data_IF_617872861650
#
_entry.id   IF_617872861650
#
_cell.length_a   1.000
_cell.length_b   1.000
_cell.length_c   1.000
_cell.angle_alpha   90.00
_cell.angle_beta   90.00
_cell.angle_gamma   90.00
#
_symmetry.space_group_name_H-M   'P 1'
#
loop_
_entity.id
_entity.type
_entity.pdbx_description
1 polymer ?
#
# COMPACT_ATOMS: atom_id res chain seq x y z
N UNK A 1 -21.35 4.95 -20.99
CA UNK A 1 -20.15 5.71 -20.56
C UNK A 1 -19.84 5.23 -19.19
N UNK A 2 -18.61 5.16 -19.11
CA UNK A 2 -17.82 4.87 -17.82
C UNK A 2 -17.32 6.29 -16.60
N UNK A 3 -17.19 6.36 -15.78
CA UNK A 3 -16.86 7.26 -14.79
C UNK A 3 -15.36 6.67 -14.14
N UNK A 4 -14.66 8.01 -14.08
CA UNK A 4 -13.11 7.85 -13.89
C UNK A 4 -12.94 8.92 -12.89
N UNK A 5 -11.95 8.87 -11.73
CA UNK A 5 -11.37 10.38 -11.44
C UNK A 5 -10.18 10.50 -12.17
N UNK A 6 -10.35 11.75 -12.37
CA UNK A 6 -9.42 12.78 -13.18
C UNK A 6 -8.58 13.85 -12.44
N UNK A 7 -7.58 14.58 -12.89
CA UNK A 7 -7.20 15.88 -12.56
C UNK A 7 -6.55 16.28 -13.82
N UNK A 8 -6.48 17.93 -13.61
CA UNK A 8 -6.14 18.61 -14.66
C UNK A 8 -4.83 19.47 -14.19
N UNK A 9 -4.97 19.60 -12.68
CA UNK A 9 -4.18 20.56 -12.09
C UNK A 9 -3.13 19.71 -10.92
N UNK A 10 -2.05 20.13 -10.76
CA UNK A 10 -1.66 19.47 -9.27
C UNK A 10 -2.32 20.23 -8.15
N UNK A 11 -2.62 19.67 -7.16
CA UNK A 11 -3.40 20.20 -5.85
C UNK A 11 -3.83 19.37 -5.13
N UNK A 12 -4.42 20.02 -4.06
CA UNK A 12 -5.00 18.66 -2.65
C UNK A 12 -6.14 18.17 -3.30
N UNK A 13 -6.86 17.52 -2.33
CA UNK A 13 -8.08 16.35 -2.67
C UNK A 13 -9.33 17.43 -3.78
N UNK A 14 -8.92 18.85 -3.92
CA UNK A 14 -10.57 19.70 -5.01
C UNK A 14 -10.03 19.49 -6.03
N UNK A 15 -8.58 19.34 -6.38
CA UNK A 15 -8.52 19.10 -8.22
C UNK A 15 -8.94 17.43 -8.52
N UNK A 16 -9.24 16.76 -7.91
CA UNK A 16 -10.18 15.47 -8.33
C UNK A 16 -11.74 15.64 -8.58
N UNK A 17 -11.55 15.20 -9.95
CA UNK A 17 -13.31 15.53 -10.01
C UNK A 17 -13.79 14.24 -10.81
N UNK A 18 -14.45 13.54 -10.34
CA UNK A 18 -15.66 12.22 -11.30
C UNK A 18 -15.81 12.83 -12.35
N UNK A 19 -15.54 12.40 -13.71
CA UNK A 19 -16.43 12.59 -14.96
C UNK A 19 -16.60 11.51 -15.41
N UNK A 20 -17.92 11.70 -16.63
CA UNK A 20 -18.40 10.50 -17.58
C UNK A 20 -16.72 10.65 -18.69
N UNK A 21 -16.69 9.72 -18.95
CA UNK A 21 -15.63 9.45 -20.05
C UNK A 21 -15.92 8.18 -21.06
N UNK A 22 -15.69 8.32 -22.58
CA UNK A 22 -16.01 7.23 -23.57
C UNK A 22 -15.62 6.27 -22.50
N UNK A 23 -16.12 5.14 -22.73
CA UNK A 23 -16.18 3.85 -22.27
C UNK A 23 -15.09 3.35 -23.19
N UNK A 24 -14.00 2.63 -22.27
CA UNK A 24 -12.91 2.54 -22.91
C UNK A 24 -13.28 0.48 -23.28
N UNK A 25 -12.42 0.14 -24.18
CA UNK A 25 -12.42 -1.33 -24.93
C UNK A 25 -11.35 -2.13 -25.47
N UNK A 26 -11.05 -2.99 -24.74
CA UNK A 26 -10.01 -3.77 -25.36
C UNK A 26 -9.37 -4.34 -26.30
N UNK A 27 -8.48 -3.74 -27.04
CA UNK A 27 -8.15 -3.82 -28.40
C UNK A 27 -7.11 -5.05 -28.11
N UNK A 28 -6.83 -5.59 -29.38
CA UNK A 28 -5.62 -6.95 -29.41
C UNK A 28 -4.72 -6.97 -28.51
N UNK A 29 -4.41 -7.44 -27.93
CA UNK A 29 -3.28 -8.06 -26.89
C UNK A 29 -3.62 -7.12 -25.07
N UNK A 30 -4.83 -6.70 -25.23
CA UNK A 30 -5.57 -5.85 -23.74
C UNK A 30 -6.89 -7.12 -23.79
N UNK A 31 -6.93 -6.36 -22.05
CA UNK A 31 -8.00 -6.89 -21.19
C UNK A 31 -8.95 -5.64 -20.88
N UNK A 32 -9.93 -5.58 -20.47
CA UNK A 32 -10.76 -4.71 -19.44
C UNK A 32 -11.04 -5.16 -18.33
N UNK A 33 -11.04 -4.56 -17.45
CA UNK A 33 -11.10 -5.06 -15.94
C UNK A 33 -12.40 -4.09 -15.75
N UNK A 34 -13.52 -4.62 -14.88
CA UNK A 34 -14.72 -3.39 -14.60
C UNK A 34 -14.63 -3.22 -13.33
N UNK A 35 -13.74 -2.12 -12.31
CA UNK A 35 -13.30 -2.38 -11.45
C UNK A 35 -14.82 -2.30 -10.28
N UNK A 36 -13.93 -2.70 -8.76
CA UNK A 36 -15.25 -3.23 -7.80
C UNK A 36 -14.83 -2.48 -6.88
N UNK A 37 -13.45 -2.09 -6.90
CA UNK A 37 -12.98 -1.55 -5.37
C UNK A 37 -11.60 -0.88 -6.12
N UNK A 38 -11.56 0.22 -5.20
CA UNK A 38 -9.69 0.63 -5.43
C UNK A 38 -9.19 0.93 -4.06
N UNK A 39 -8.20 0.78 -3.82
CA UNK A 39 -7.63 0.98 -2.87
C UNK A 39 -6.59 2.29 -2.42
N UNK A 40 -6.62 3.19 -1.40
CA UNK A 40 -6.15 4.54 -1.49
C UNK A 40 -4.78 4.27 -0.72
N UNK A 41 -3.77 5.00 -1.31
CA UNK A 41 -2.31 5.22 -0.76
C UNK A 41 -1.52 6.52 -0.91
N UNK A 42 -0.95 7.05 0.24
CA UNK A 42 -0.20 8.12 0.58
C UNK A 42 0.32 8.55 -0.90
N UNK A 43 0.84 7.37 -1.63
CA UNK A 43 1.16 7.91 -2.91
C UNK A 43 0.17 8.28 -4.19
N UNK A 44 -0.95 7.94 -3.90
CA UNK A 44 -1.67 8.97 -4.92
C UNK A 44 -1.72 10.10 -5.00
N UNK A 45 -2.39 10.72 -3.88
CA UNK A 45 -2.66 11.57 -3.70
C UNK A 45 -1.15 12.94 -3.70
N UNK A 46 -0.07 12.23 -3.18
CA UNK A 46 1.51 13.05 -3.36
C UNK A 46 1.68 12.68 -4.63
N UNK A 47 1.44 12.13 -5.49
CA UNK A 47 1.21 12.62 -6.99
C UNK A 47 0.51 13.42 -7.66
N UNK A 48 -0.58 13.23 -7.26
CA UNK A 48 -1.91 14.47 -7.35
C UNK A 48 -1.46 15.71 -6.90
N UNK A 49 -0.54 15.67 -5.57
CA UNK A 49 -0.63 17.14 -4.95
C UNK A 49 0.97 17.74 -5.73
N UNK A 50 1.60 16.98 -6.44
CA UNK A 50 2.92 17.49 -6.26
C UNK A 50 3.42 17.24 -8.24
N UNK A 51 3.91 18.15 -8.62
CA UNK A 51 4.52 18.07 -10.05
C UNK A 51 6.02 17.37 -9.91
N UNK A 52 6.37 17.55 -8.54
CA UNK A 52 7.98 16.64 -8.27
C UNK A 52 8.02 15.47 -8.72
N UNK A 53 6.90 15.32 -7.71
CA UNK A 53 6.33 13.52 -7.53
C UNK A 53 5.85 12.94 -8.73
N UNK A 54 5.21 13.30 -9.01
CA UNK A 54 4.42 12.88 -10.44
C UNK A 54 5.70 13.06 -11.56
N UNK A 55 6.26 13.39 -11.70
CA UNK A 55 7.81 13.42 -12.50
C UNK A 55 8.75 12.20 -12.32
N UNK A 56 8.75 11.84 -11.22
CA UNK A 56 9.69 11.08 -11.00
C UNK A 56 8.96 9.65 -11.19
N UNK A 57 7.55 9.63 -11.55
CA UNK A 57 6.27 9.01 -12.05
C UNK A 57 6.70 8.94 -13.87
N UNK A 58 6.93 9.48 -14.34
CA UNK A 58 6.87 10.37 -15.92
C UNK A 58 5.84 11.03 -15.99
N UNK A 59 4.88 11.42 -14.88
CA UNK A 59 3.59 11.80 -15.24
C UNK A 59 3.83 13.10 -14.87
N UNK A 60 3.14 13.85 -16.40
CA UNK A 60 3.66 15.51 -16.54
C UNK A 60 2.56 16.43 -16.64
N UNK A 61 1.32 15.81 -16.75
CA UNK A 61 -0.05 16.74 -17.28
C UNK A 61 -0.84 15.85 -16.09
N UNK A 62 -2.24 16.06 -17.12
CA UNK A 62 -3.33 15.44 -16.67
C UNK A 62 -3.51 14.31 -16.45
N UNK A 63 -4.16 12.91 -15.15
CA UNK A 63 -3.87 12.15 -15.46
C UNK A 63 -4.76 11.53 -14.72
N UNK A 64 -5.30 10.08 -14.69
CA UNK A 64 -6.15 9.79 -13.65
C UNK A 64 -6.13 9.36 -12.30
N UNK A 65 -6.52 8.68 -11.46
CA UNK A 65 -5.87 8.74 -10.11
C UNK A 65 -6.19 7.51 -9.56
N UNK A 66 -5.64 7.07 -8.62
CA UNK A 66 -5.01 5.82 -7.81
C UNK A 66 -4.74 5.14 -8.33
N UNK A 67 -4.19 3.69 -7.52
CA UNK A 67 -3.04 2.92 -8.20
C UNK A 67 -3.38 2.06 -8.09
N UNK A 68 -4.00 1.02 -6.68
CA UNK A 68 -4.46 0.14 -6.84
C UNK A 68 -5.87 -0.45 -7.10
N UNK A 69 -6.55 -1.54 -7.39
CA UNK A 69 -7.49 -1.85 -8.38
C UNK A 69 -8.01 -3.71 -7.65
N UNK A 70 -9.04 -3.96 -7.57
CA UNK A 70 -9.61 -5.32 -8.00
C UNK A 70 -11.06 -5.36 -8.28
N UNK A 71 -11.63 -6.16 -9.29
CA UNK A 71 -12.87 -6.03 -10.02
C UNK A 71 -12.73 -7.45 -10.53
N UNK A 72 -13.75 -7.20 -11.80
CA UNK A 72 -13.79 -8.54 -12.70
C UNK A 72 -12.81 -8.42 -14.00
N UNK A 73 -12.62 -8.97 -15.31
CA UNK A 73 -12.20 -9.01 -16.22
C UNK A 73 -13.54 -9.35 -17.05
N UNK A 74 -13.90 -8.28 -17.76
CA UNK A 74 -15.27 -8.15 -18.47
C UNK A 74 -15.09 -7.94 -20.19
N UNK A 75 -13.82 -7.74 -20.53
CA UNK A 75 -13.48 -7.91 -21.77
C UNK A 75 -12.06 -8.34 -22.11
N UNK A 76 -11.77 -9.34 -22.94
CA UNK A 76 -10.45 -9.73 -23.30
C UNK A 76 -10.09 -9.52 -25.02
N UNK A 77 -9.36 -8.98 -25.47
CA UNK A 77 -8.85 -8.75 -26.74
C UNK A 77 -7.67 -9.80 -26.64
N UNK A 78 -7.68 -9.88 -28.27
CA UNK A 78 -7.40 -11.68 -29.41
C UNK A 78 -5.86 -11.14 -29.18
N UNK A 79 -5.80 -12.61 -28.57
CA UNK A 79 -4.38 -12.87 -28.27
C UNK A 79 -3.97 -12.80 -27.06
N UNK A 80 -4.54 -12.45 -26.13
CA UNK A 80 -4.42 -12.53 -24.68
C UNK A 80 -5.18 -14.46 -24.17
N UNK A 81 -4.55 -14.86 -23.13
CA UNK A 81 -4.50 -16.52 -23.04
C UNK A 81 -4.55 -16.56 -21.46
N UNK A 82 -4.10 -15.21 -20.68
CA UNK A 82 -3.76 -15.42 -19.12
C UNK A 82 -5.14 -15.16 -18.70
N UNK A 83 -6.15 -14.51 -19.00
CA UNK A 83 -7.20 -13.86 -18.62
C UNK A 83 -8.73 -14.08 -19.67
N UNK A 84 -9.61 -14.56 -18.41
CA UNK A 84 -11.38 -14.61 -19.70
C UNK A 84 -12.00 -13.85 -18.84
N UNK A 85 -13.30 -13.43 -19.48
CA UNK A 85 -14.33 -12.54 -19.37
C UNK A 85 -14.54 -13.45 -17.62
N UNK A 86 -14.74 -12.73 -16.88
CA UNK A 86 -15.71 -13.45 -15.32
C UNK A 86 -14.30 -13.92 -14.38
N UNK A 87 -13.00 -13.17 -15.01
CA UNK A 87 -11.99 -13.29 -13.63
C UNK A 87 -11.95 -12.35 -12.70
N UNK A 88 -11.93 -12.73 -11.82
CA UNK A 88 -11.59 -12.04 -10.66
C UNK A 88 -10.29 -11.59 -10.36
N UNK A 89 -10.05 -10.17 -10.28
CA UNK A 89 -8.78 -9.99 -10.58
C UNK A 89 -8.20 -8.48 -9.61
N UNK A 90 -6.47 -8.77 -9.19
CA UNK A 90 -6.55 -7.64 -8.30
C UNK A 90 -4.81 -7.19 -8.60
N UNK A 91 -4.90 -5.73 -8.24
CA UNK A 91 -3.23 -5.70 -8.71
C UNK A 91 -3.15 -3.86 -8.95
N UNK A 92 -2.23 -3.69 -9.22
CA UNK A 92 -1.56 -2.09 -9.54
C UNK A 92 -1.61 -2.03 -10.52
N UNK A 93 -1.60 -0.36 -10.85
CA UNK A 93 -1.47 0.56 -11.98
C UNK A 93 -0.55 1.49 -11.59
N UNK A 94 -0.17 2.37 -12.59
CA UNK A 94 0.70 3.32 -12.41
C UNK A 94 -0.47 4.81 -11.75
N UNK A 95 -1.69 5.21 -12.57
CA UNK A 95 -2.40 6.10 -11.96
C UNK A 95 -3.62 5.35 -13.05
N UNK A 96 -4.72 5.94 -12.39
CA UNK A 96 -6.33 5.43 -13.39
C UNK A 96 -7.14 4.17 -12.53
N UNK A 97 -6.70 4.11 -11.57
CA UNK A 97 -7.48 2.77 -11.03
C UNK A 97 -8.78 2.55 -10.41
N UNK A 98 -8.90 4.45 -9.59
CA UNK A 98 -10.32 4.75 -9.44
C UNK A 98 -11.14 5.15 -10.72
N UNK A 99 -11.51 4.38 -11.43
CA UNK A 99 -12.48 4.50 -12.49
C UNK A 99 -13.46 3.17 -12.89
N UNK A 100 -14.69 3.21 -13.59
CA UNK A 100 -15.29 2.20 -13.47
C UNK A 100 -14.93 1.22 -14.40
N UNK A 101 -13.71 1.69 -15.43
CA UNK A 101 -13.39 0.46 -16.34
C UNK A 101 -11.89 1.05 -16.35
N UNK A 102 -10.52 0.09 -16.31
CA UNK A 102 -9.45 -0.19 -16.73
C UNK A 102 -9.12 -1.35 -17.71
N UNK A 103 -8.22 -0.87 -18.92
CA UNK A 103 -7.59 -1.29 -19.71
C UNK A 103 -6.45 -1.51 -19.72
N UNK A 104 -5.95 -2.85 -20.24
CA UNK A 104 -4.39 -3.25 -19.52
C UNK A 104 -4.09 -3.86 -21.14
N UNK A 105 -2.73 -3.18 -21.09
CA UNK A 105 -1.73 -4.45 -21.89
C UNK A 105 -1.02 -5.72 -21.42
N UNK A 106 -1.30 -7.13 -22.10
CA UNK A 106 -0.93 -8.21 -21.67
C UNK A 106 -0.08 -8.60 -22.52
N UNK A 107 1.55 -9.36 -21.97
CA UNK A 107 1.74 -9.32 -21.12
C UNK A 107 1.88 -8.15 -20.07
N UNK A 108 1.82 -7.84 -18.58
CA UNK A 108 1.83 -6.37 -18.06
C UNK A 108 3.57 -6.76 -17.71
N UNK A 109 3.59 -5.12 -18.00
CA UNK A 109 5.26 -4.67 -17.38
C UNK A 109 5.18 -3.63 -16.16
N UNK A 110 5.96 -3.96 -15.47
CA UNK A 110 6.16 -2.93 -14.52
C UNK A 110 5.93 -1.66 -14.94
N UNK A 111 5.34 -0.74 -14.06
CA UNK A 111 4.82 -0.99 -12.58
C UNK A 111 3.63 -1.70 -12.73
N UNK A 112 3.11 -2.09 -13.57
CA UNK A 112 1.88 -2.44 -13.74
C UNK A 112 1.75 -4.09 -13.33
N UNK A 113 0.66 -4.32 -12.39
CA UNK A 113 0.51 -6.01 -11.86
C UNK A 113 -0.82 -6.42 -11.84
N UNK A 114 -0.96 -7.40 -12.23
CA UNK A 114 -2.62 -8.16 -11.67
C UNK A 114 -2.49 -9.82 -11.93
N UNK A 115 -3.04 -9.94 -10.85
CA UNK A 115 -3.37 -11.48 -10.13
C UNK A 115 -4.81 -11.84 -9.97
N UNK A 116 -5.05 -13.24 -10.24
CA UNK A 116 -6.46 -13.52 -10.21
C UNK A 116 -6.83 -13.41 -8.61
N UNK A 117 -7.78 -13.01 -7.82
CA UNK A 117 -8.08 -13.13 -6.52
C UNK A 117 -8.34 -14.33 -6.29
N UNK A 118 -7.67 -14.88 -5.12
CA UNK A 118 -7.83 -16.06 -4.06
C UNK A 118 -9.53 -16.12 -3.97
N UNK A 119 -10.13 -17.34 -3.47
CA UNK A 119 -11.15 -17.40 -3.45
C UNK A 119 -11.18 -16.93 -1.83
N UNK A 120 -12.46 -16.62 -1.10
CA UNK A 120 -12.41 -15.89 0.05
C UNK A 120 -12.10 -15.10 0.67
N UNK A 121 -11.08 -13.95 -0.73
CA UNK A 121 -11.21 -12.48 -0.69
C UNK A 121 -12.66 -11.85 -1.21
N UNK A 122 -12.79 -10.78 -0.51
CA UNK A 122 -13.75 -10.16 -1.45
C UNK A 122 -13.11 -8.41 -2.03
N UNK A 123 -13.51 -8.14 -2.88
CA UNK A 123 -12.86 -7.17 -3.69
C UNK A 123 -12.23 -5.90 -2.62
N UNK A 124 -12.88 -5.47 -2.05
CA UNK A 124 -12.55 -4.38 -0.97
C UNK A 124 -11.15 -4.96 -0.23
N UNK A 125 -11.54 -5.93 0.33
CA UNK A 125 -9.65 -6.42 0.38
C UNK A 125 -8.74 -6.87 -0.18
N UNK A 126 -9.30 -7.35 -1.58
CA UNK A 126 -8.19 -7.48 -2.62
C UNK A 126 -7.36 -5.64 -3.10
N UNK A 127 -8.38 -5.33 -3.58
CA UNK A 127 -7.97 -3.81 -3.50
C UNK A 127 -7.05 -3.22 -2.49
N UNK A 128 -7.25 -3.56 -1.29
CA UNK A 128 -5.78 -3.46 -0.41
C UNK A 128 -4.74 -3.61 -0.56
N UNK A 129 -4.61 -4.71 -0.95
CA UNK A 129 -3.55 -5.23 -0.64
C UNK A 129 -2.44 -4.99 -1.45
N UNK A 130 -2.33 -4.22 -2.87
CA UNK A 130 -1.21 -4.36 -3.84
C UNK A 130 0.19 -4.00 -3.53
N UNK A 131 -0.10 -2.22 -3.39
CA UNK A 131 1.24 -1.46 -3.03
C UNK A 131 1.55 -1.35 -1.57
N UNK A 132 0.17 -1.79 -0.60
CA UNK A 132 1.11 -1.81 0.64
C UNK A 132 1.54 -3.55 1.37
N UNK A 133 0.92 -4.38 0.66
CA UNK A 133 1.72 -5.63 0.24
C UNK A 133 2.99 -5.72 -0.24
N UNK A 134 2.95 -5.21 -1.25
CA UNK A 134 4.39 -5.50 -1.90
C UNK A 134 5.44 -4.35 -1.38
N UNK A 135 4.96 -3.07 -0.45
CA UNK A 135 5.73 -2.12 0.27
C UNK A 135 5.86 -3.22 1.65
N UNK A 136 5.56 -3.55 2.56
CA UNK A 136 5.65 -4.18 3.90
C UNK A 136 6.48 -5.83 3.42
N UNK A 137 6.12 -6.09 1.96
CA UNK A 137 7.44 -7.37 1.86
C UNK A 137 8.64 -6.55 1.89
N UNK A 138 8.78 -5.80 0.82
CA UNK A 138 10.18 -4.99 0.48
C UNK A 138 10.90 -4.34 1.71
N UNK A 139 10.11 -4.05 2.51
CA UNK A 139 11.20 -3.28 3.84
C UNK A 139 11.31 -4.09 4.49
N UNK A 140 10.13 -5.48 4.46
CA UNK A 140 11.02 -6.73 5.50
C UNK A 140 12.20 -7.38 4.98
N UNK A 141 12.31 -7.78 3.88
CA UNK A 141 13.03 -8.42 2.86
C UNK A 141 14.33 -7.33 3.06
N UNK A 142 14.07 -6.36 2.80
CA UNK A 142 15.44 -5.25 2.57
C UNK A 142 16.35 -5.57 3.50
N UNK A 143 15.83 -5.53 5.00
CA UNK A 143 16.30 -6.05 6.26
C UNK A 143 16.30 -7.43 6.51
N UNK A 144 16.12 -8.15 5.96
CA UNK A 144 16.21 -10.03 6.20
C UNK A 144 15.28 -10.13 7.57
N UNK A 145 14.66 -9.66 7.46
CA UNK A 145 13.88 -10.04 8.82
C UNK A 145 13.40 -11.79 8.98
N UNK A 146 13.74 -12.55 10.19
CA UNK A 146 13.60 -13.53 10.54
C UNK A 146 13.09 -13.98 11.97
N UNK A 147 12.63 -15.20 11.95
CA UNK A 147 12.24 -15.54 13.15
C UNK A 147 12.95 -15.04 14.88
N UNK A 148 13.86 -15.05 14.81
CA UNK A 148 14.56 -14.82 15.85
C UNK A 148 14.93 -13.08 16.32
N UNK A 149 14.41 -12.34 15.01
CA UNK A 149 14.55 -10.94 14.93
C UNK A 149 13.28 -10.25 16.08
N UNK A 150 13.90 -9.36 16.97
CA UNK A 150 12.84 -8.00 18.08
C UNK A 150 12.94 -6.77 17.04
N UNK A 151 11.48 -6.59 16.03
CA UNK A 151 11.81 -5.54 14.57
C UNK A 151 10.92 -4.51 15.43
N UNK A 152 11.53 -3.47 15.64
CA UNK A 152 10.95 -2.33 15.69
C UNK A 152 10.34 -1.49 14.55
N UNK A 153 8.96 -1.48 14.42
CA UNK A 153 8.26 -0.82 13.03
C UNK A 153 7.41 0.55 13.14
N UNK A 154 7.91 1.44 12.98
CA UNK A 154 7.77 2.52 12.92
C UNK A 154 5.86 2.80 11.78
N UNK A 155 4.99 3.35 12.19
CA UNK A 155 4.00 3.46 11.47
C UNK A 155 3.14 2.22 11.38
N UNK A 156 2.92 1.60 12.49
CA UNK A 156 2.94 0.21 12.58
C UNK A 156 0.93 -0.15 12.40
N UNK A 157 0.07 1.56 12.95
CA UNK A 157 -1.14 0.86 12.66
C UNK A 157 -1.54 1.88 11.35
N UNK A 158 -0.77 2.27 10.29
CA UNK A 158 -1.00 2.35 9.03
C UNK A 158 -0.79 1.46 7.93
N UNK A 159 -1.83 1.67 6.58
CA UNK A 159 -1.85 0.65 5.79
C UNK A 159 -0.88 -0.60 5.07
N UNK A 160 0.13 0.28 5.29
CA UNK A 160 1.71 -0.76 4.88
C UNK A 160 1.89 -1.43 6.44
N UNK A 161 1.89 -0.64 7.40
CA UNK A 161 1.67 -1.44 8.89
C UNK A 161 1.32 -2.45 9.45
N UNK A 162 -0.21 -2.18 9.29
CA UNK A 162 -0.46 -3.30 9.67
C UNK A 162 -0.53 -4.64 8.66
N UNK A 163 0.24 -4.44 7.50
CA UNK A 163 0.69 -5.90 6.97
C UNK A 163 2.29 -6.40 7.07
N UNK A 164 2.99 -4.98 7.33
CA UNK A 164 4.13 -5.36 7.97
C UNK A 164 4.52 -6.15 9.42
N UNK A 165 3.25 -5.62 10.45
CA UNK A 165 3.21 -6.58 11.71
C UNK A 165 3.14 -8.09 11.31
N UNK A 166 2.16 -8.06 10.84
CA UNK A 166 1.93 -9.72 10.34
C UNK A 166 2.49 -10.28 9.49
N UNK A 167 3.26 -9.64 8.87
CA UNK A 167 4.15 -10.52 7.66
C UNK A 167 5.88 -10.68 8.42
N UNK A 168 5.85 -9.79 9.46
CA UNK A 168 7.67 -10.01 10.06
C UNK A 168 7.43 -11.76 10.41
N UNK A 169 7.08 -12.44 10.72
CA UNK A 169 7.03 -13.84 11.32
C UNK A 169 8.09 -13.46 12.64
N UNK A 170 8.39 -12.38 13.18
CA UNK A 170 9.30 -11.92 14.48
C UNK A 170 8.67 -11.81 15.35
N UNK A 171 9.26 -11.31 16.43
CA UNK A 171 8.84 -10.50 17.93
C UNK A 171 8.64 -8.94 16.98
N UNK A 172 7.30 -8.09 17.35
CA UNK A 172 7.17 -6.98 16.78
C UNK A 172 6.91 -5.92 17.49
N UNK A 173 7.60 -4.95 17.76
CA UNK A 173 7.37 -3.72 19.00
C UNK A 173 6.69 -2.68 17.56
N UNK A 174 5.37 -2.27 18.19
CA UNK A 174 5.14 -1.34 16.56
C UNK A 174 4.83 0.11 17.44
N UNK A 175 5.04 0.86 16.72
CA UNK A 175 4.92 2.59 17.56
C UNK A 175 3.35 3.17 16.70
N UNK A 176 2.52 3.51 17.69
CA UNK A 176 1.56 3.98 18.01
C UNK A 176 1.05 4.94 18.68
N UNK A 177 -0.36 5.50 18.86
CA UNK A 177 -0.63 6.61 19.79
C UNK A 177 -1.54 5.65 21.01
N UNK A 178 -1.23 5.77 21.98
CA UNK A 178 -2.22 5.08 23.12
C UNK A 178 -3.34 4.82 22.67
N UNK A 179 -3.88 5.15 22.01
CA UNK A 179 -5.86 5.04 21.70
C UNK A 179 -5.55 3.83 20.29
N UNK A 180 -4.54 3.71 20.00
CA UNK A 180 -4.06 2.39 19.08
C UNK A 180 -3.75 1.32 19.82
N UNK A 181 -3.35 1.22 20.90
CA UNK A 181 -2.44 -0.24 21.58
C UNK A 181 -3.39 -1.41 21.33
N UNK A 182 -4.99 -1.22 21.80
CA UNK A 182 -5.64 -2.35 21.78
C UNK A 182 -5.52 -3.17 20.19
N UNK A 183 -5.62 -2.29 19.09
CA UNK A 183 -5.19 -2.40 17.93
C UNK A 183 -4.38 -3.08 17.14
N UNK A 184 -3.43 -2.64 17.93
CA UNK A 184 -1.58 -3.08 17.67
C UNK A 184 -1.50 -4.60 18.25
N UNK A 185 -1.77 -4.82 19.67
CA UNK A 185 -2.20 -5.86 19.93
C UNK A 185 -2.96 -7.27 19.33
N UNK A 186 -3.78 -7.28 18.86
CA UNK A 186 -4.64 -8.08 18.00
C UNK A 186 -4.03 -7.96 16.72
N UNK A 187 -3.10 -7.06 15.99
CA UNK A 187 -2.45 -7.48 15.10
C UNK A 187 -1.07 -8.12 15.04
N UNK A 188 -0.64 -8.63 16.65
CA UNK A 188 0.43 -8.95 17.06
C UNK A 188 1.57 -8.36 17.72
N UNK A 189 1.36 -7.45 17.74
CA UNK A 189 2.69 -5.75 17.80
C UNK A 189 2.66 -5.77 19.32
N UNK A 190 3.82 -5.81 19.99
CA UNK A 190 3.58 -4.86 21.37
C UNK A 190 3.50 -3.57 21.00
N UNK A 191 2.84 -2.76 21.18
CA UNK A 191 2.58 -1.35 21.32
C UNK A 191 3.42 -0.75 22.30
N UNK A 192 4.21 0.51 21.27
CA UNK A 192 5.27 1.23 21.94
C UNK A 192 4.36 3.21 21.32
N UNK A 193 4.60 3.98 22.85
CA UNK A 193 3.98 5.40 21.61
C UNK A 193 5.20 6.05 21.25
N UNK A 194 4.87 6.63 19.80
CA UNK A 194 6.08 7.34 19.02
C UNK A 194 6.44 8.72 20.37
N UNK A 195 7.40 9.65 19.58
CA UNK A 195 7.76 10.86 20.05
C UNK A 195 9.18 10.97 21.30
N UNK A 196 9.27 11.65 21.89
CA UNK A 196 10.37 12.03 22.40
C UNK A 196 10.33 10.57 23.50
N UNK A 197 11.86 10.54 24.17
CA UNK A 197 11.64 9.23 24.85
C UNK A 197 11.25 8.04 23.54
N UNK A 198 11.07 8.04 23.11
CA UNK A 198 11.02 6.48 22.05
C UNK A 198 12.02 5.04 22.62
N UNK A 199 13.39 5.66 22.23
CA UNK A 199 14.43 4.59 22.60
C UNK A 199 14.50 4.33 23.98
N UNK A 200 14.25 4.98 25.10
CA UNK A 200 14.41 4.31 26.37
C UNK A 200 12.48 3.30 26.31
N UNK A 201 11.85 3.66 26.11
CA UNK A 201 10.54 2.87 26.19
C UNK A 201 10.72 1.84 24.80
N UNK A 202 11.37 1.88 23.83
CA UNK A 202 11.96 0.57 23.31
C UNK A 202 12.61 -0.78 24.37
N UNK A 203 14.02 0.14 24.69
CA UNK A 203 14.55 -0.58 26.00
C UNK A 203 13.67 -1.26 26.73
N UNK A 204 12.96 -0.67 27.26
CA UNK A 204 12.21 -1.11 28.73
C UNK A 204 11.50 -2.80 28.16
N UNK A 205 10.60 -2.23 26.85
CA UNK A 205 10.13 -3.47 26.20
C UNK A 205 11.15 -4.66 26.06
N UNK A 206 12.60 -4.06 25.10
CA UNK A 206 13.35 -5.33 24.22
C UNK A 206 15.00 -5.13 25.35
N UNK A 207 14.82 -5.61 26.84
CA UNK A 207 15.74 -5.08 27.65
C UNK A 207 17.23 -6.08 26.94
N UNK A 208 16.86 -7.20 26.16
CA UNK A 208 18.15 -7.84 24.87
C UNK A 208 18.45 -6.93 23.87
N UNK A 209 17.82 -5.82 23.71
CA UNK A 209 17.82 -4.88 22.30
C UNK A 209 17.20 -5.48 20.93
N UNK A 210 16.99 -4.46 20.26
CA UNK A 210 15.66 -4.87 18.93
C UNK A 210 16.89 -5.28 18.03
N UNK A 211 16.92 -6.26 16.87
CA UNK A 211 17.57 -6.55 15.88
C UNK A 211 17.80 -5.61 14.61
N UNK A 212 16.35 -5.51 14.52
CA UNK A 212 16.43 -4.81 12.76
C UNK A 212 15.07 -3.76 13.20
N UNK A 213 14.50 -2.75 11.82
CA UNK A 213 14.07 -1.69 12.40
C UNK A 213 13.29 -1.29 10.78
N UNK A 214 11.92 -0.94 10.70
CA UNK A 214 11.18 -0.48 9.79
C UNK A 214 10.77 0.87 9.77
N UNK A 215 10.68 1.61 9.33
CA UNK A 215 10.30 3.35 9.31
C UNK A 215 9.40 3.62 8.57
N UNK A 216 7.85 3.12 8.52
CA UNK A 216 6.84 3.08 7.70
C UNK A 216 6.52 4.88 7.48
N UNK A 217 6.91 5.48 8.31
CA UNK A 217 6.05 7.11 8.18
C UNK A 217 7.18 8.20 8.55
N UNK A 218 8.52 8.30 8.55
CA UNK A 218 9.49 9.18 8.56
C UNK A 218 10.72 8.78 8.68
N UNK A 219 11.00 8.94 9.72
CA UNK A 219 12.79 8.89 10.04
C UNK A 219 13.04 8.39 11.53
N UNK A 220 12.22 8.70 12.20
CA UNK A 220 12.12 8.99 13.90
C UNK A 220 12.16 7.77 14.47
N UNK A 221 11.99 6.31 13.84
CA UNK A 221 11.97 4.95 14.19
C UNK A 221 13.09 4.40 13.52
N UNK A 222 13.78 4.73 12.25
CA UNK A 222 14.96 4.90 11.89
C UNK A 222 16.31 5.07 12.84
N UNK A 223 15.88 6.41 12.98
CA UNK A 223 17.01 7.24 13.78
C UNK A 223 17.37 6.70 15.38
N UNK A 224 15.91 6.06 16.04
CA UNK A 224 15.72 5.41 17.42
C UNK A 224 16.66 3.99 17.27
N UNK A 225 16.14 3.26 16.24
CA UNK A 225 16.98 1.98 15.95
C UNK A 225 18.64 2.47 15.63
N UNK A 226 18.63 3.28 14.86
CA UNK A 226 20.53 3.64 14.96
C UNK A 226 20.89 4.34 16.44
N UNK A 227 20.09 4.49 17.12
CA UNK A 227 20.53 5.36 18.78
C UNK A 227 20.74 3.93 19.31
N UNK A 228 19.53 2.90 19.08
CA UNK A 228 19.71 1.45 19.90
C UNK A 228 21.04 1.03 19.43
N UNK A 229 21.91 0.77 18.40
CA UNK A 229 22.81 0.05 17.84
C UNK A 229 22.65 -0.94 16.82
N UNK A 230 20.63 -0.88 16.28
CA UNK A 230 21.03 -1.16 15.39
C UNK A 230 21.89 -1.16 13.74
N UNK A 231 22.36 -2.05 13.42
CA UNK A 231 23.38 -1.84 12.34
C UNK A 231 22.41 -1.23 11.23
N UNK A 232 22.89 0.07 10.46
CA UNK A 232 22.21 0.46 8.98
C UNK A 232 21.84 -0.57 7.95
N UNK A 233 22.36 -1.21 8.04
CA UNK A 233 21.97 -2.79 6.65
C UNK A 233 20.56 -3.26 7.28
N UNK A 234 20.38 -3.15 8.30
CA UNK A 234 19.42 -3.95 9.44
C UNK A 234 18.11 -2.57 9.64
N UNK A 235 18.39 -1.61 8.96
CA UNK A 235 16.97 -0.55 8.78
C UNK A 235 16.70 -0.20 7.62
N UNK A 236 15.23 -0.38 7.43
CA UNK A 236 14.53 0.13 6.09
C UNK A 236 13.74 1.54 6.50
N UNK A 237 13.73 2.16 5.12
CA UNK A 237 12.38 2.88 5.21
C UNK A 237 11.68 3.41 3.98
N UNK A 238 10.55 3.76 4.14
CA UNK A 238 10.06 4.22 3.16
C UNK A 238 9.45 5.62 3.09
N UNK A 239 9.01 6.42 3.34
CA UNK A 239 8.50 7.69 3.78
C UNK A 239 9.80 8.44 4.21
N UNK A 240 10.50 8.15 4.46
CA UNK A 240 11.97 9.12 4.66
C UNK A 240 12.24 10.15 4.11
N UNK A 241 12.00 11.48 4.63
CA UNK A 241 11.93 12.86 4.06
C UNK A 241 13.63 12.95 3.79
N UNK A 242 14.39 12.49 4.17
CA UNK A 242 16.38 12.91 3.84
C UNK A 242 16.83 10.92 3.92
N UNK A 243 17.77 11.13 3.38
CA UNK A 243 18.38 9.79 3.14
C UNK A 243 19.74 9.61 4.34
N UNK A 244 18.62 8.58 5.00
CA UNK A 244 20.01 7.79 6.38
C UNK A 244 21.03 7.27 5.92
N UNK A 245 22.46 7.13 6.21
CA UNK A 245 23.60 6.51 5.42
C UNK A 245 23.52 4.99 5.87
N UNK A 246 23.71 3.89 4.79
CA UNK A 246 23.44 2.89 5.16
C UNK A 246 21.88 2.06 5.48
N UNK A 247 21.37 2.87 5.15
CA UNK A 247 19.66 2.97 5.61
C UNK A 247 19.22 2.23 4.10
N UNK A 248 18.13 1.21 4.28
CA UNK A 248 17.80 1.14 2.75
C UNK A 248 16.21 1.46 2.90
N UNK A 249 16.81 2.57 1.63
CA UNK A 249 15.52 2.95 0.99
C UNK A 249 14.54 1.88 0.16
N UNK A 250 13.34 1.84 0.22
CA UNK A 250 12.57 0.87 -0.08
C UNK A 250 10.99 0.88 -0.65
N UNK A 251 10.22 0.21 -1.17
CA UNK A 251 9.13 0.54 -1.54
C UNK A 251 8.38 -0.52 -2.21
N UNK A 252 6.79 -0.41 -2.29
CA UNK A 252 6.51 -1.36 -3.84
C UNK A 252 7.41 -1.97 -4.92
N UNK A 253 7.72 -1.06 -5.64
CA UNK A 253 8.44 -1.33 -6.73
C UNK A 253 9.66 -2.00 -6.68
N UNK A 254 10.13 -1.91 -4.89
CA UNK A 254 11.64 -3.25 -5.04
C UNK A 254 11.34 -4.63 -4.72
N UNK A 255 10.11 -4.62 -4.60
CA UNK A 255 9.42 -6.18 -4.15
C UNK A 255 9.51 -7.00 -5.42
N UNK A 256 9.87 -8.37 -5.01
CA UNK A 256 9.61 -9.53 -5.51
C UNK A 256 8.05 -9.13 -5.65
N UNK A 257 7.29 -9.51 -7.19
CA UNK A 257 6.05 -8.98 -7.52
C UNK A 257 5.27 -10.46 -6.98
N UNK A 258 5.72 -11.81 -6.81
CA UNK A 258 5.52 -13.12 -6.13
C UNK A 258 4.75 -12.95 -4.87
N UNK A 259 5.25 -11.95 -4.29
CA UNK A 259 4.98 -11.61 -2.64
C UNK A 259 3.55 -11.34 -2.90
N UNK A 260 2.97 -10.21 -3.77
CA UNK A 260 1.96 -10.02 -3.71
C UNK A 260 0.97 -11.45 -3.72
N UNK A 261 1.05 -12.47 -4.58
CA UNK A 261 0.30 -13.85 -4.47
C UNK A 261 0.22 -14.39 -2.77
N UNK A 262 1.52 -14.68 -2.55
CA UNK A 262 1.59 -15.30 -1.36
C UNK A 262 0.78 -14.36 0.07
N UNK A 263 0.81 -13.43 -0.26
CA UNK A 263 0.15 -12.10 0.75
C UNK A 263 -1.38 -12.36 0.54
N UNK A 264 -2.05 -12.58 -0.77
CA UNK A 264 -3.20 -12.83 -0.68
C UNK A 264 -3.73 -14.20 -0.01
N UNK A 265 -2.64 -15.42 -0.80
CA UNK A 265 -3.04 -16.53 -0.09
C UNK A 265 -2.76 -16.68 1.73
N UNK A 266 -2.00 -16.09 2.38
CA UNK A 266 -1.91 -15.41 3.86
C UNK A 266 -3.25 -14.88 4.11
N UNK A 267 -4.10 -14.18 3.73
CA UNK A 267 -4.86 -13.47 3.80
C UNK A 267 -6.56 -14.36 3.45
N UNK A 268 -6.42 -15.12 2.74
CA UNK A 268 -7.61 -16.39 2.25
C UNK A 268 -7.83 -17.29 3.43
N UNK A 269 -6.61 -17.74 3.69
CA UNK A 269 -6.37 -18.83 4.49
C UNK A 269 -7.28 -17.84 6.15
N UNK A 270 -6.76 -16.26 6.42
CA UNK A 270 -7.38 -15.97 7.55
C UNK A 270 -5.90 -15.98 8.60
N UNK A 271 -4.92 -16.28 7.77
CA UNK A 271 -3.23 -16.11 8.29
C UNK A 271 -3.12 -14.48 9.14
N UNK A 272 -3.50 -13.76 8.00
CA UNK A 272 -3.25 -12.32 7.95
C UNK A 272 -4.82 -11.54 7.63
N UNK A 273 -4.84 -10.37 8.51
CA UNK A 273 -6.03 -9.77 7.87
C UNK A 273 -5.57 -8.12 7.64
N UNK A 274 -6.45 -7.83 6.27
CA UNK A 274 -6.45 -6.44 5.93
C UNK A 274 -7.42 -4.92 6.89
N UNK A 275 -7.09 -4.58 8.00
CA UNK A 275 -8.00 -3.96 8.17
C UNK A 275 -8.28 -2.49 7.22
N UNK A 276 -9.74 -2.70 7.13
CA UNK A 276 -10.79 -1.44 5.98
C UNK A 276 -11.01 -0.70 7.26
N UNK A 277 -10.38 0.63 7.27
CA UNK A 277 -10.82 1.83 8.35
C UNK A 277 -12.00 2.93 7.80
N UNK A 278 -12.22 2.41 6.41
CA UNK A 278 -13.37 3.08 5.82
C UNK A 278 -13.63 2.72 4.57
N UNK A 279 -14.90 2.56 4.10
CA UNK A 279 -15.24 2.49 2.53
C UNK A 279 -16.00 3.61 1.86
N UNK A 280 -15.56 4.43 0.84
CA UNK A 280 -16.21 5.38 0.21
C UNK A 280 -16.96 4.78 -1.03
N UNK A 281 -18.21 5.73 -1.23
CA UNK A 281 -18.53 5.44 -2.62
C UNK A 281 -17.34 6.37 -3.61
N UNK A 282 -17.56 6.19 -5.07
CA UNK A 282 -16.63 7.16 -5.88
C UNK A 282 -16.88 8.66 -6.20
N UNK A 283 -18.17 8.82 -5.91
CA UNK A 283 -18.20 10.31 -5.69
C UNK A 283 -17.79 11.20 -4.50
N UNK A 284 -17.59 10.31 -3.20
CA UNK A 284 -16.96 11.03 -2.26
C UNK A 284 -15.61 10.57 -2.35
N UNK A 285 -14.97 10.78 -3.44
CA UNK A 285 -12.94 10.62 -3.47
C UNK A 285 -12.77 11.53 -2.48
N UNK A 286 -13.02 12.80 -2.86
CA UNK A 286 -12.19 13.99 -1.91
C UNK A 286 -12.52 13.93 -0.92
N UNK A 287 -13.31 13.30 0.03
CA UNK A 287 -13.69 12.98 1.50
C UNK A 287 -12.52 12.05 1.68
N UNK A 288 -12.45 10.69 1.17
CA UNK A 288 -11.77 9.36 1.27
C UNK A 288 -10.27 10.04 0.92
N UNK A 289 -10.03 10.75 0.23
CA UNK A 289 -8.30 11.33 -0.22
C UNK A 289 -8.21 12.62 1.30
N UNK A 290 -8.76 13.12 1.57
CA UNK A 290 -8.92 14.05 2.88
C UNK A 290 -8.66 13.55 4.01
N UNK A 291 -9.45 12.49 4.33
CA UNK A 291 -9.24 11.78 5.71
C UNK A 291 -8.01 10.50 5.88
N UNK A 292 -7.93 10.50 4.34
CA UNK A 292 -5.87 9.79 4.29
C UNK A 292 -5.07 10.34 4.26
N UNK A 293 -5.15 11.51 3.80
CA UNK A 293 -4.03 12.77 3.73
C UNK A 293 -3.95 13.57 5.43
N UNK A 294 -5.01 13.70 5.99
CA UNK A 294 -5.01 14.07 7.41
C UNK A 294 -4.51 13.19 8.53
N UNK A 295 -4.09 11.64 8.09
CA UNK A 295 -3.48 10.89 8.92
C UNK A 295 -4.48 10.19 9.89
N UNK A 296 -4.00 9.39 10.70
CA UNK A 296 -4.94 9.36 11.83
C UNK A 296 -5.63 7.80 11.51
N UNK A 297 -5.38 7.42 10.42
CA UNK A 297 -6.39 5.91 9.35
C UNK A 297 -6.12 5.04 10.21
N UNK A 298 -6.66 4.09 10.91
CA UNK A 298 -5.70 2.58 11.19
C UNK A 298 -5.83 1.46 10.32
N UNK A 299 -5.77 1.71 9.32
CA UNK A 299 -5.32 0.69 8.31
C UNK A 299 -5.72 1.24 6.62
N UNK A 300 -6.58 0.63 6.08
CA UNK A 300 -6.60 0.92 4.40
C UNK A 300 -8.02 1.44 4.13
N UNK A 301 -8.01 2.76 3.62
CA UNK A 301 -9.58 3.63 2.91
C UNK A 301 -9.78 2.78 1.63
N UNK A 302 -10.57 2.17 1.41
CA UNK A 302 -11.07 2.04 -0.16
C UNK A 302 -11.67 2.68 -0.43
N UNK A 303 -12.20 2.74 -2.09
CA UNK A 303 -13.28 3.37 -2.94
C UNK A 303 -14.14 2.27 -3.80
N UNK A 304 -15.32 1.73 -3.64
CA UNK A 304 -16.17 1.62 -4.11
C UNK A 304 -16.97 2.23 -5.47
N UNK A 305 -16.63 1.15 -6.62
CA UNK A 305 -17.59 1.84 -8.13
C UNK A 305 -18.54 0.89 -8.61
#
# INVERSE_FOLDING_TARGET
MSRAVLRDAFGGPEVLQVREVPEPHAGPGEIRVAVRAAGLNPMDWQIAGSARHAAMFGITGPSGFGCDLAGVVDEVGQGVTEFAPGDRVYGGVLVGAVADHVVLRVPLAPPNLLRHTPDGIDDATAAALPTPGLTAAAALDAIRVGPSDTVLVGGAAGGVGVLAVQLAGATVIGTGSPGTFDFLERLGAVPVTYGAGLADRVRALAPDGITAATDLHGTETAETALALGVPPARISTIAADRQLPGVHATGAFAADPAALERIADLVAAGAVTVPIAESFPLDRIREAVALQAGGHVHGKIVVTL
#
